data_IF_714949762194
#
_entry.id   IF_714949762194
#
_cell.length_a   1.000
_cell.length_b   1.000
_cell.length_c   1.000
_cell.angle_alpha   90.00
_cell.angle_beta   90.00
_cell.angle_gamma   90.00
#
_symmetry.space_group_name_H-M   'P 1'
#
loop_
_entity.id
_entity.type
_entity.pdbx_description
1 polymer ?
#
# COMPACT_ATOMS: atom_id res chain seq x y z
N UNK A 1 -14.35 0.09 -3.29
CA UNK A 1 -13.63 1.61 -3.15
C UNK A 1 -12.27 1.76 -3.75
N UNK A 2 -12.14 2.99 -4.70
CA UNK A 2 -10.78 3.26 -4.87
C UNK A 2 -10.09 3.81 -3.67
N UNK A 3 -8.87 4.36 -4.23
CA UNK A 3 -7.35 4.30 -3.47
C UNK A 3 -7.53 6.29 -2.60
N UNK A 4 -8.00 6.76 -3.42
CA UNK A 4 -8.80 8.14 -3.43
C UNK A 4 -9.78 8.54 -2.81
N UNK A 5 -10.95 7.38 -2.86
CA UNK A 5 -12.45 7.39 -2.62
C UNK A 5 -11.67 6.74 -0.53
N UNK A 6 -11.08 6.30 0.07
CA UNK A 6 -10.31 5.55 1.36
C UNK A 6 -9.61 7.17 1.86
N UNK A 7 -9.06 7.69 1.10
CA UNK A 7 -7.90 8.64 1.26
C UNK A 7 -9.26 9.92 1.98
N UNK A 8 -9.91 10.49 0.99
CA UNK A 8 -11.37 11.01 1.59
C UNK A 8 -12.24 10.92 2.56
N UNK A 9 -12.40 9.57 2.40
CA UNK A 9 -13.19 9.37 3.91
C UNK A 9 -12.08 9.64 5.51
N UNK A 10 -11.22 8.95 4.86
CA UNK A 10 -10.05 9.22 6.45
C UNK A 10 -10.20 10.53 6.80
N UNK A 11 -9.83 11.92 5.95
CA UNK A 11 -9.80 13.00 6.01
C UNK A 11 -10.72 13.75 6.34
N UNK A 12 -12.31 12.76 6.39
CA UNK A 12 -13.44 13.46 6.88
C UNK A 12 -13.69 13.17 8.36
N UNK A 13 -12.86 12.09 8.52
CA UNK A 13 -13.08 11.76 9.79
C UNK A 13 -11.86 12.04 10.40
N UNK A 14 -11.07 12.89 9.83
CA UNK A 14 -10.36 13.34 10.99
C UNK A 14 -10.48 15.18 10.70
N UNK A 15 -10.80 15.78 10.04
CA UNK A 15 -11.75 17.22 9.78
C UNK A 15 -12.70 17.18 11.18
N UNK A 16 -13.54 15.65 11.25
CA UNK A 16 -14.89 15.94 12.15
C UNK A 16 -14.81 15.41 13.73
N UNK A 17 -13.32 14.75 13.81
CA UNK A 17 -12.87 14.97 15.18
C UNK A 17 -12.41 16.21 15.82
N UNK A 18 -11.29 16.72 14.66
CA UNK A 18 -10.89 17.68 15.13
C UNK A 18 -12.09 19.16 15.03
N UNK A 19 -13.07 19.35 14.53
CA UNK A 19 -13.76 20.69 15.12
C UNK A 19 -14.75 20.33 15.98
N UNK A 20 -15.13 19.17 16.54
CA UNK A 20 -16.38 18.87 17.19
C UNK A 20 -15.50 17.33 18.75
N UNK A 21 -14.51 16.94 18.58
CA UNK A 21 -14.30 15.80 19.68
C UNK A 21 -13.29 16.30 20.18
N UNK A 22 -12.44 17.58 19.88
CA UNK A 22 -10.91 17.99 20.78
C UNK A 22 -11.94 18.79 22.14
N UNK A 23 -11.57 18.26 23.38
CA UNK A 23 -12.54 18.88 24.31
C UNK A 23 -13.41 18.59 24.18
N UNK A 24 -14.54 17.76 24.07
CA UNK A 24 -15.87 17.53 23.79
C UNK A 24 -16.55 17.29 25.14
N UNK A 25 -17.56 17.84 25.56
CA UNK A 25 -17.92 18.43 27.11
C UNK A 25 -19.44 17.44 27.34
N UNK A 26 -19.53 16.93 25.94
CA UNK A 26 -20.78 16.15 25.91
C UNK A 26 -20.81 14.27 26.61
N UNK A 27 -19.25 14.13 26.68
CA UNK A 27 -19.00 13.14 26.88
C UNK A 27 -18.75 13.06 28.46
N UNK A 28 -19.43 11.60 28.93
CA UNK A 28 -19.07 11.58 30.56
C UNK A 28 -17.75 11.84 31.23
N UNK A 29 -17.62 12.02 32.03
CA UNK A 29 -16.14 12.17 32.49
C UNK A 29 -16.13 11.17 33.57
N UNK A 30 -16.50 10.29 33.76
CA UNK A 30 -16.84 9.12 34.49
C UNK A 30 -16.52 8.36 33.68
N UNK A 31 -16.08 7.78 32.06
CA UNK A 31 -15.27 6.92 31.64
C UNK A 31 -13.90 7.30 31.49
N UNK A 32 -13.73 6.43 31.94
CA UNK A 32 -11.72 6.60 32.29
C UNK A 32 -11.30 5.76 30.96
N UNK A 33 -11.76 4.88 30.06
CA UNK A 33 -10.97 4.04 28.87
C UNK A 33 -11.54 4.96 27.60
N UNK A 34 -10.78 4.86 26.62
CA UNK A 34 -10.86 5.20 25.78
C UNK A 34 -11.79 4.38 24.39
N UNK A 35 -11.83 3.23 25.03
CA UNK A 35 -12.81 2.42 24.19
C UNK A 35 -14.29 2.39 24.80
N UNK A 36 -14.71 2.89 26.04
CA UNK A 36 -15.79 2.95 26.11
C UNK A 36 -17.06 4.50 25.78
N UNK A 37 -15.86 5.28 26.02
CA UNK A 37 -15.30 6.64 25.03
C UNK A 37 -16.28 6.40 23.58
N UNK A 38 -15.40 6.12 22.94
CA UNK A 38 -15.67 5.58 22.01
C UNK A 38 -17.25 4.87 21.46
N UNK A 39 -17.21 3.55 22.16
CA UNK A 39 -18.39 3.03 22.04
C UNK A 39 -19.51 3.84 22.92
N UNK A 40 -19.70 5.25 23.88
CA UNK A 40 -20.53 5.56 24.04
C UNK A 40 -20.75 6.91 22.85
N UNK A 41 -19.81 7.26 22.74
CA UNK A 41 -19.49 8.43 21.38
C UNK A 41 -20.81 8.14 20.02
N UNK A 42 -20.34 6.07 19.96
CA UNK A 42 -20.83 5.73 18.51
C UNK A 42 -22.28 5.84 18.80
N UNK A 43 -22.76 5.43 20.07
CA UNK A 43 -24.49 5.07 20.25
C UNK A 43 -25.00 6.02 20.29
N UNK A 44 -24.14 7.03 21.39
CA UNK A 44 -24.80 8.40 22.34
C UNK A 44 -25.14 9.81 21.35
N UNK A 45 -23.67 10.36 20.15
CA UNK A 45 -23.94 11.17 19.68
C UNK A 45 -23.65 11.39 18.64
N UNK A 46 -24.68 12.10 17.68
CA UNK A 46 -24.70 12.07 16.02
C UNK A 46 -23.40 11.99 15.35
N UNK A 47 -22.19 12.62 15.72
CA UNK A 47 -20.69 13.04 15.47
C UNK A 47 -20.11 11.42 15.60
N UNK A 48 -20.72 11.10 16.53
CA UNK A 48 -19.77 9.59 16.86
C UNK A 48 -20.52 8.37 16.01
N UNK A 49 -21.80 8.34 15.76
CA UNK A 49 -22.29 7.54 14.83
C UNK A 49 -22.33 8.10 13.55
N UNK A 50 -21.71 9.08 12.98
CA UNK A 50 -20.89 9.48 11.56
C UNK A 50 -19.72 9.06 11.65
N UNK A 51 -18.97 9.40 12.61
CA UNK A 51 -17.79 8.56 12.85
C UNK A 51 -17.55 7.05 12.48
N UNK A 52 -18.03 6.39 13.28
CA UNK A 52 -18.67 4.94 13.01
C UNK A 52 -19.42 4.61 11.78
N UNK A 53 -20.11 4.87 11.18
CA UNK A 53 -20.49 4.74 9.49
C UNK A 53 -19.67 4.98 8.54
N UNK A 54 -18.41 6.37 9.03
CA UNK A 54 -17.49 6.39 7.91
C UNK A 54 -16.16 5.30 8.23
N UNK A 55 -16.41 5.16 9.11
CA UNK A 55 -14.97 3.61 9.84
C UNK A 55 -15.90 2.31 9.25
N UNK A 56 -16.85 2.24 9.11
CA UNK A 56 -17.70 1.29 8.39
C UNK A 56 -16.97 1.19 7.13
N UNK A 57 -17.60 1.81 6.56
CA UNK A 57 -17.42 2.28 5.01
C UNK A 57 -16.04 2.31 4.37
N UNK A 58 -15.22 2.33 5.63
CA UNK A 58 -13.17 1.95 5.18
C UNK A 58 -13.30 0.76 5.35
N UNK A 59 -14.20 -0.29 6.00
CA UNK A 59 -13.77 -1.49 6.20
C UNK A 59 -14.63 -2.15 5.48
N UNK A 60 -15.87 -2.00 4.95
CA UNK A 60 -16.58 -2.34 3.68
C UNK A 60 -15.80 -3.01 2.57
N UNK A 61 -15.48 -4.05 2.83
CA UNK A 61 -15.01 -4.77 1.50
C UNK A 61 -13.59 -5.77 2.35
N UNK A 62 -13.28 -5.55 3.38
CA UNK A 62 -12.31 -6.43 4.32
C UNK A 62 -12.88 -7.83 4.76
N UNK A 63 -13.16 -8.79 4.19
CA UNK A 63 -13.57 -10.27 4.53
C UNK A 63 -12.06 -10.78 5.50
N UNK A 64 -11.92 -11.14 6.61
CA UNK A 64 -11.19 -12.15 7.09
C UNK A 64 -10.61 -13.35 5.82
N UNK A 65 -11.26 -13.93 4.93
CA UNK A 65 -11.25 -14.76 4.01
C UNK A 65 -10.07 -13.86 2.72
N UNK A 66 -10.11 -12.62 2.93
CA UNK A 66 -9.41 -12.14 1.46
C UNK A 66 -7.88 -11.82 2.45
N UNK A 67 -7.75 -12.00 3.19
CA UNK A 67 -6.46 -12.19 3.98
C UNK A 67 -5.97 -13.47 3.56
N UNK A 68 -6.64 -14.20 4.17
CA UNK A 68 -6.06 -15.57 4.32
C UNK A 68 -6.36 -16.05 2.65
N UNK A 69 -6.64 -15.39 1.75
CA UNK A 69 -6.83 -15.76 0.39
C UNK A 69 -5.34 -15.23 -0.13
N UNK A 70 -4.85 -14.05 0.30
CA UNK A 70 -3.78 -13.44 0.05
C UNK A 70 -2.55 -13.77 0.07
N UNK A 71 -2.50 -14.61 1.92
CA UNK A 71 -1.86 -15.12 2.31
C UNK A 71 -1.56 -16.82 1.56
N UNK A 72 -2.31 -17.07 0.84
CA UNK A 72 -2.44 -18.68 0.23
C UNK A 72 -1.88 -18.16 -1.29
N UNK A 73 -1.81 -17.03 -2.19
CA UNK A 73 -1.44 -16.16 -2.95
C UNK A 73 -0.11 -16.39 -3.27
N UNK A 74 0.58 -15.55 -1.98
CA UNK A 74 1.92 -15.30 -1.94
C UNK A 74 2.87 -16.96 -1.61
N UNK A 75 2.01 -18.14 -0.29
CA UNK A 75 2.34 -19.61 -0.55
C UNK A 75 2.29 -19.90 -2.09
N UNK A 76 1.20 -20.25 -2.25
CA UNK A 76 1.61 -20.72 -3.86
C UNK A 76 2.45 -20.18 -4.97
N UNK A 77 2.50 -19.27 -4.92
CA UNK A 77 3.87 -18.38 -5.47
C UNK A 77 5.28 -18.62 -5.22
N UNK A 78 5.14 -19.15 -3.75
CA UNK A 78 6.70 -19.13 -3.33
C UNK A 78 6.83 -20.78 -3.68
N UNK A 79 5.84 -21.35 -3.54
CA UNK A 79 5.90 -23.07 -4.10
C UNK A 79 6.13 -23.16 -5.40
N UNK A 80 5.69 -22.69 -6.23
CA UNK A 80 5.81 -22.74 -7.53
C UNK A 80 7.03 -22.29 -8.37
N UNK A 81 7.70 -21.12 -7.49
CA UNK A 81 9.38 -20.64 -7.65
C UNK A 81 9.98 -21.59 -7.12
N UNK A 82 9.62 -22.49 -5.82
CA UNK A 82 10.93 -23.23 -5.48
C UNK A 82 10.85 -24.65 -6.08
N UNK A 83 9.52 -24.68 -7.15
CA UNK A 83 9.17 -25.99 -7.90
C UNK A 83 10.05 -25.42 -8.95
N UNK A 84 10.36 -24.94 -9.53
CA UNK A 84 10.72 -24.40 -10.83
C UNK A 84 12.40 -24.37 -10.61
N UNK A 85 12.61 -24.21 -9.06
CA UNK A 85 14.31 -24.16 -8.38
C UNK A 85 14.79 -25.61 -8.89
N UNK A 86 15.11 -25.94 -9.93
CA UNK A 86 16.26 -26.78 -9.81
C UNK A 86 17.46 -27.35 -8.81
N UNK A 87 17.20 -26.56 -8.15
CA UNK A 87 18.48 -26.60 -7.54
C UNK A 87 18.86 -27.47 -6.17
N UNK A 88 17.49 -28.21 -5.64
CA UNK A 88 17.39 -29.30 -4.67
C UNK A 88 16.08 -30.51 -4.78
N UNK A 89 15.86 -29.93 -6.28
CA UNK A 89 14.61 -31.21 -6.23
C UNK A 89 13.29 -31.49 -5.51
N UNK A 90 13.54 -30.32 -5.45
CA UNK A 90 11.80 -29.90 -4.38
C UNK A 90 10.54 -30.55 -4.76
N UNK A 91 10.41 -31.84 -3.74
CA UNK A 91 8.95 -32.21 -3.41
C UNK A 91 7.69 -31.78 -3.12
N UNK A 92 6.67 -31.74 -3.45
CA UNK A 92 5.75 -30.84 -2.78
C UNK A 92 5.54 -31.16 -0.87
N UNK A 93 6.19 -32.12 -0.63
CA UNK A 93 6.41 -32.42 0.77
C UNK A 93 7.34 -31.72 1.17
N UNK A 94 8.62 -31.53 0.66
CA UNK A 94 9.92 -30.78 1.10
C UNK A 94 9.47 -29.24 1.05
N UNK A 95 8.98 -28.47 -0.03
CA UNK A 95 8.03 -27.49 0.03
C UNK A 95 6.75 -27.13 0.86
N UNK A 96 5.99 -27.87 1.03
CA UNK A 96 5.05 -27.37 2.87
C UNK A 96 5.57 -27.86 3.77
N UNK A 97 6.95 -28.23 3.50
CA UNK A 97 7.81 -28.06 5.26
C UNK A 97 8.03 -27.04 5.45
N UNK A 98 8.90 -26.52 4.22
CA UNK A 98 9.96 -25.36 4.08
C UNK A 98 8.43 -23.97 4.18
N UNK A 99 7.24 -24.18 4.05
CA UNK A 99 6.27 -22.85 3.91
C UNK A 99 5.54 -23.13 5.31
N UNK A 100 5.90 -24.36 6.13
CA UNK A 100 5.34 -24.19 7.35
C UNK A 100 3.64 -24.96 7.24
N UNK A 101 3.56 -25.40 5.55
CA UNK A 101 2.04 -25.55 5.91
C UNK A 101 2.08 -27.31 5.40
N UNK A 102 0.64 -28.11 5.40
CA UNK A 102 0.79 -29.38 4.83
C UNK A 102 0.61 -29.93 3.84
N UNK A 103 1.33 -30.78 2.87
CA UNK A 103 1.42 -31.26 1.87
C UNK A 103 0.10 -31.16 1.06
N UNK A 104 -0.97 -31.81 1.51
CA UNK A 104 -2.34 -32.46 0.82
C UNK A 104 -2.86 -30.58 1.03
N UNK A 105 -2.73 -29.51 1.59
CA UNK A 105 -3.34 -28.26 1.62
C UNK A 105 -2.31 -27.55 0.82
N UNK A 106 -1.42 -27.27 0.52
CA UNK A 106 -0.38 -26.91 -0.39
C UNK A 106 -0.58 -27.16 -1.92
N UNK A 107 -1.11 -28.85 -2.28
CA UNK A 107 -1.64 -29.08 -3.55
C UNK A 107 -2.54 -28.83 -3.70
N UNK A 108 -3.44 -28.87 -3.04
CA UNK A 108 -4.99 -28.51 -2.94
C UNK A 108 -5.23 -26.79 -3.54
N UNK A 109 -4.66 -25.69 -2.77
CA UNK A 109 -4.50 -24.69 -2.90
C UNK A 109 -3.77 -24.06 -4.63
N UNK A 110 -2.70 -24.92 -4.81
CA UNK A 110 -1.53 -24.78 -5.96
C UNK A 110 -2.48 -25.81 -7.08
N UNK A 111 -3.20 -26.17 -6.94
CA UNK A 111 -3.97 -27.09 -8.22
C UNK A 111 -5.30 -26.29 -8.55
N UNK A 112 -6.23 -25.89 -7.52
CA UNK A 112 -6.90 -25.11 -7.78
C UNK A 112 -6.70 -23.61 -8.06
N UNK A 113 -5.89 -22.98 -8.24
CA UNK A 113 -5.25 -21.91 -9.01
C UNK A 113 -4.77 -22.16 -10.68
N UNK A 114 -3.91 -23.30 -10.53
CA UNK A 114 -3.67 -23.56 -12.17
C UNK A 114 -5.17 -23.98 -13.18
N UNK A 115 -6.35 -24.32 -12.27
CA UNK A 115 -7.53 -24.57 -13.18
C UNK A 115 -7.73 -23.53 -13.37
N UNK A 116 -8.12 -22.30 -12.13
CA UNK A 116 -8.62 -20.95 -12.49
C UNK A 116 -7.69 -20.09 -13.72
N UNK A 117 -6.34 -20.72 -13.85
CA UNK A 117 -5.51 -19.70 -14.42
C UNK A 117 -5.87 -20.51 -15.84
N UNK A 118 -6.27 -21.79 -16.38
CA UNK A 118 -6.24 -22.30 -17.70
C UNK A 118 -7.17 -21.73 -18.68
N UNK A 119 -7.22 -21.18 -19.72
CA UNK A 119 -7.69 -20.31 -20.35
C UNK A 119 -8.31 -21.96 -21.48
N UNK A 120 -9.65 -22.13 -21.48
CA UNK A 120 -10.27 -22.71 -22.45
C UNK A 120 -9.80 -22.82 -23.72
N UNK A 121 -9.25 -24.15 -24.31
CA UNK A 121 -8.27 -24.54 -25.38
C UNK A 121 -9.64 -24.13 -26.35
N UNK A 122 -9.42 -23.49 -27.04
CA UNK A 122 -10.54 -23.20 -28.26
C UNK A 122 -9.59 -23.99 -29.45
N UNK A 123 -9.82 -24.80 -30.24
CA UNK A 123 -9.18 -25.11 -31.53
C UNK A 123 -9.10 -24.64 -32.44
N UNK A 124 -8.26 -24.30 -33.08
CA UNK A 124 -7.42 -23.47 -33.97
C UNK A 124 -8.49 -24.24 -35.27
N UNK A 125 -8.96 -23.29 -36.20
CA UNK A 125 -9.58 -23.43 -37.45
C UNK A 125 -8.47 -22.92 -38.53
N UNK A 126 -7.88 -23.50 -39.76
CA UNK A 126 -7.04 -23.07 -40.30
C UNK A 126 -7.50 -21.91 -41.21
N UNK A 127 -6.62 -21.05 -41.60
CA UNK A 127 -6.80 -20.42 -42.86
C UNK A 127 -6.33 -20.18 -44.49
N UNK A 128 -7.42 -20.54 -45.11
CA UNK A 128 -7.93 -20.41 -46.50
C UNK A 128 -7.23 -18.44 -46.85
N UNK A 129 -6.43 -18.80 -47.96
CA UNK A 129 -6.14 -17.58 -48.85
C UNK A 129 -7.11 -17.51 -49.94
N UNK A 130 -7.27 -16.26 -50.34
CA UNK A 130 -7.24 -16.15 -51.74
C UNK A 130 -6.48 -14.52 -52.23
N UNK A 131 -6.62 -14.67 -53.50
CA UNK A 131 -5.29 -13.95 -54.29
C UNK A 131 -5.84 -12.28 -55.12
N UNK A 132 -4.78 -11.84 -55.14
CA UNK A 132 -4.79 -10.83 -56.34
C UNK A 132 -5.87 -10.22 -56.95
N UNK A 133 -5.57 -8.69 -56.97
CA UNK A 133 -5.45 -7.81 -58.36
C UNK A 133 -5.01 -6.86 -58.19
N UNK A 134 -4.23 -6.32 -59.73
CA UNK A 134 -3.61 -5.07 -60.07
C UNK A 134 -4.23 -3.68 -60.23
N UNK A 135 -3.65 -2.64 -60.81
CA UNK A 135 -3.96 -1.13 -60.24
C UNK A 135 -4.57 -0.58 -61.62
N UNK A 136 -5.06 0.64 -61.31
CA UNK A 136 -5.55 1.45 -62.21
C UNK A 136 -4.91 2.85 -63.23
N UNK A 137 -5.07 2.96 -64.19
CA UNK A 137 -4.73 3.69 -65.57
C UNK A 137 -4.71 5.08 -65.84
N UNK A 138 -3.92 6.04 -65.71
CA UNK A 138 -4.30 7.42 -65.97
C UNK A 138 -3.92 7.73 -67.66
N UNK A 139 -5.07 8.07 -68.02
CA UNK A 139 -4.67 9.02 -69.57
C UNK A 139 -3.77 10.12 -69.55
N UNK A 140 -2.65 10.10 -70.67
CA UNK A 140 -2.37 11.75 -71.11
C UNK A 140 -3.46 12.23 -72.56
N UNK A 141 -3.49 13.33 -72.77
CA UNK A 141 -3.98 13.46 -74.13
C UNK A 141 -2.90 14.92 -74.56
N UNK A 142 -2.80 14.88 -75.57
CA UNK A 142 -1.71 15.24 -76.66
C UNK A 142 -2.29 16.70 -76.96
N UNK A 143 -1.53 17.64 -77.78
CA UNK A 143 -1.07 18.38 -78.77
C UNK A 143 -2.39 19.20 -79.39
N UNK A 144 -2.30 20.68 -79.56
CA UNK A 144 -0.88 21.01 -80.82
C UNK A 144 -1.84 22.48 -80.76
N UNK A 145 -0.77 23.20 -81.89
CA UNK A 145 -0.88 24.61 -82.89
C UNK A 145 -0.49 25.40 -82.47
N UNK A 146 0.72 26.03 -83.39
CA UNK A 146 1.11 27.15 -83.56
C UNK A 146 0.06 27.94 -84.51
N UNK A 147 0.22 29.35 -84.77
CA UNK A 147 -0.48 30.23 -85.88
C UNK A 147 0.30 31.89 -85.56
N UNK A 148 1.05 31.81 -86.24
CA UNK A 148 1.68 33.52 -87.11
C UNK A 148 0.63 33.75 -87.77
N UNK A 149 0.11 35.09 -87.95
CA UNK A 149 0.38 36.53 -89.08
C UNK A 149 -0.32 37.71 -88.88
N UNK A 150 0.56 38.58 -89.60
CA UNK A 150 0.32 40.00 -89.41
C UNK A 150 -1.06 40.62 -89.98
N UNK A 151 -0.91 41.86 -89.08
CA UNK A 151 -1.02 43.64 -89.73
C UNK A 151 -0.99 44.87 -88.78
N UNK A 152 -0.24 45.56 -88.80
CA UNK A 152 0.59 46.53 -88.09
C UNK A 152 -0.85 47.41 -88.04
N UNK A 153 -1.19 48.60 -87.43
CA UNK A 153 -2.06 50.14 -87.58
C UNK A 153 -3.41 49.97 -87.68
N UNK A 154 -4.08 49.45 -86.61
CA UNK A 154 -4.18 50.11 -85.28
C UNK A 154 -4.13 49.93 -84.24
N UNK A 155 -3.32 48.40 -83.81
CA UNK A 155 -2.61 47.82 -83.20
C UNK A 155 -2.08 48.38 -81.38
N UNK A 156 -1.40 49.58 -82.20
CA UNK A 156 -0.34 50.08 -81.30
C UNK A 156 -1.22 51.03 -80.30
N UNK A 157 -2.48 51.23 -80.13
CA UNK A 157 -3.56 52.05 -78.88
C UNK A 157 -4.21 51.11 -78.09
N UNK A 158 -4.61 49.70 -79.09
CA UNK A 158 -5.34 48.68 -78.24
C UNK A 158 -3.80 47.85 -77.26
N UNK A 159 -2.53 48.04 -77.85
CA UNK A 159 -1.54 46.89 -77.16
C UNK A 159 -1.38 48.30 -75.93
N UNK A 160 -0.91 49.56 -75.97
CA UNK A 160 -0.76 50.69 -75.13
C UNK A 160 -1.73 50.29 -73.98
N UNK A 161 -3.18 50.36 -74.18
CA UNK A 161 -4.61 50.13 -73.20
C UNK A 161 -4.10 48.21 -72.50
N UNK A 162 -3.98 47.73 -73.49
CA UNK A 162 -3.78 46.30 -72.77
C UNK A 162 -2.69 46.53 -71.86
N UNK A 163 -1.74 47.09 -72.31
CA UNK A 163 -0.28 46.77 -71.83
C UNK A 163 -0.22 47.95 -69.90
N UNK A 164 -1.17 48.77 -70.29
CA UNK A 164 -1.48 49.71 -69.01
C UNK A 164 -2.24 48.80 -68.18
N UNK A 165 -3.12 48.74 -68.53
CA UNK A 165 -4.21 47.22 -67.99
C UNK A 165 -3.19 45.70 -67.25
N UNK A 166 -2.75 45.27 -68.28
CA UNK A 166 -1.39 44.02 -67.42
C UNK A 166 -0.87 45.15 -66.15
N UNK A 167 0.11 46.24 -66.45
CA UNK A 167 0.69 46.64 -65.30
C UNK A 167 -0.15 46.95 -64.19
N UNK A 168 -0.54 47.09 -64.77
CA UNK A 168 -2.16 47.49 -62.94
C UNK A 168 -2.37 46.71 -62.42
N UNK A 169 -2.73 45.29 -63.45
CA UNK A 169 -2.72 44.00 -62.61
C UNK A 169 -1.96 43.67 -61.90
N UNK A 170 -0.47 43.09 -62.48
CA UNK A 170 0.73 43.32 -62.16
C UNK A 170 0.80 43.92 -60.99
N UNK A 171 0.79 45.04 -60.62
CA UNK A 171 1.20 46.19 -59.59
C UNK A 171 -0.16 45.44 -58.40
N UNK A 172 -1.29 45.50 -58.63
CA UNK A 172 -1.98 45.16 -57.72
C UNK A 172 -1.71 43.81 -57.22
N UNK A 173 -1.72 42.27 -57.74
CA UNK A 173 -0.92 41.64 -57.30
C UNK A 173 0.40 41.17 -56.61
N UNK A 174 1.27 42.39 -57.40
CA UNK A 174 2.26 42.31 -56.06
C UNK A 174 2.06 43.11 -54.98
N UNK A 175 0.85 43.84 -55.00
CA UNK A 175 0.62 44.44 -53.16
C UNK A 175 0.05 43.68 -52.71
N UNK A 176 -1.09 42.59 -53.17
CA UNK A 176 -1.10 41.49 -52.28
C UNK A 176 -0.12 40.66 -52.02
N UNK A 177 0.42 40.43 -52.66
CA UNK A 177 1.62 39.79 -52.02
C UNK A 177 2.56 40.14 -51.07
N UNK A 178 2.83 41.21 -51.21
CA UNK A 178 3.95 42.21 -49.89
C UNK A 178 3.13 42.28 -48.48
N UNK A 179 1.46 42.44 -49.26
CA UNK A 179 0.46 42.44 -47.70
C UNK A 179 0.84 41.16 -47.55
N UNK A 180 0.14 40.28 -47.58
CA UNK A 180 0.66 38.20 -47.38
C UNK A 180 1.88 38.35 -46.96
N UNK A 181 2.98 39.13 -47.27
CA UNK A 181 4.30 38.78 -46.93
C UNK A 181 4.44 39.16 -45.64
N UNK A 182 3.71 40.48 -45.34
CA UNK A 182 3.69 41.36 -43.76
C UNK A 182 3.13 40.54 -42.93
N UNK A 183 2.30 40.04 -43.62
CA UNK A 183 1.01 39.11 -42.44
C UNK A 183 1.74 37.67 -41.99
N UNK A 184 2.53 37.28 -42.53
CA UNK A 184 2.96 36.28 -42.21
C UNK A 184 4.48 36.57 -41.35
N UNK A 185 5.15 37.24 -42.13
CA UNK A 185 6.57 38.06 -40.89
C UNK A 185 5.55 38.43 -39.64
N UNK A 186 4.77 38.74 -39.36
CA UNK A 186 4.08 38.84 -38.30
C UNK A 186 3.86 37.83 -37.01
N UNK A 187 2.83 36.76 -38.01
CA UNK A 187 2.52 35.37 -37.34
C UNK A 187 3.75 34.87 -37.17
N UNK A 188 5.02 34.91 -37.66
CA UNK A 188 5.80 34.10 -37.20
C UNK A 188 7.19 34.64 -36.61
N UNK A 189 6.71 35.92 -36.15
CA UNK A 189 7.10 36.36 -34.81
C UNK A 189 6.56 36.37 -33.58
N UNK A 190 6.01 36.10 -33.78
CA UNK A 190 4.33 35.71 -32.90
C UNK A 190 4.95 34.18 -32.23
N UNK A 191 4.62 32.91 -33.30
CA UNK A 191 5.21 32.08 -33.09
C UNK A 191 6.74 31.56 -32.61
N UNK A 192 7.32 32.62 -33.02
CA UNK A 192 8.91 32.57 -31.94
C UNK A 192 8.73 33.04 -30.83
N UNK A 193 7.92 33.98 -30.48
CA UNK A 193 7.85 34.03 -28.57
C UNK A 193 6.99 33.01 -28.36
N UNK A 194 6.40 32.59 -28.91
CA UNK A 194 5.78 31.16 -28.05
C UNK A 194 6.39 29.78 -27.92
N UNK A 195 7.39 30.02 -29.34
CA UNK A 195 8.32 28.96 -29.07
C UNK A 195 9.19 29.21 -27.36
N UNK A 196 9.34 30.61 -27.71
CA UNK A 196 10.38 30.65 -26.06
C UNK A 196 9.59 30.55 -25.07
N UNK A 197 8.56 30.79 -25.25
CA UNK A 197 7.83 30.86 -23.59
C UNK A 197 7.80 29.09 -23.26
N UNK A 198 7.51 28.27 -24.26
CA UNK A 198 6.83 26.92 -24.31
C UNK A 198 8.66 26.29 -23.66
N UNK A 199 9.91 26.72 -24.44
CA UNK A 199 11.19 26.29 -23.55
C UNK A 199 11.46 26.75 -22.63
N UNK A 200 11.24 27.59 -21.69
CA UNK A 200 11.27 28.28 -20.78
C UNK A 200 10.36 27.35 -19.69
N UNK A 201 9.19 26.99 -20.06
CA UNK A 201 8.38 26.15 -19.44
C UNK A 201 8.94 24.71 -19.15
N UNK A 202 9.56 24.06 -20.30
CA UNK A 202 10.28 22.87 -20.49
C UNK A 202 11.22 22.78 -19.51
N UNK A 203 12.22 23.58 -19.57
CA UNK A 203 13.15 23.80 -18.63
C UNK A 203 12.59 23.65 -17.30
N UNK A 204 11.90 24.69 -16.73
CA UNK A 204 11.28 24.54 -15.48
C UNK A 204 10.67 23.50 -15.21
N UNK A 205 10.23 22.62 -16.13
CA UNK A 205 9.31 21.09 -15.53
C UNK A 205 10.14 20.15 -15.12
N UNK A 206 11.28 19.80 -16.22
CA UNK A 206 12.41 19.16 -16.28
C UNK A 206 13.27 19.23 -15.00
N UNK A 207 13.36 20.96 -14.65
CA UNK A 207 14.15 21.14 -13.20
C UNK A 207 13.09 20.87 -11.79
N UNK A 208 11.41 20.86 -12.52
CA UNK A 208 10.53 20.13 -10.73
C UNK A 208 10.61 19.34 -10.96
N UNK A 209 10.90 18.24 -12.42
CA UNK A 209 10.89 16.92 -12.21
C UNK A 209 11.96 16.02 -11.27
N UNK A 210 13.20 16.98 -11.29
CA UNK A 210 14.34 16.39 -11.04
C UNK A 210 14.20 17.17 -9.20
N UNK A 211 13.99 17.61 -9.02
CA UNK A 211 13.38 18.21 -7.33
C UNK A 211 12.29 17.02 -6.88
N UNK A 212 11.73 16.75 -7.33
CA UNK A 212 10.12 15.67 -7.22
C UNK A 212 11.11 14.15 -7.00
N UNK A 213 12.06 14.08 -7.85
CA UNK A 213 12.41 12.88 -7.78
C UNK A 213 13.58 12.46 -6.60
N UNK A 214 14.04 13.76 -6.80
CA UNK A 214 15.44 13.84 -4.87
C UNK A 214 13.93 13.84 -3.82
N UNK A 215 13.17 14.59 -3.72
CA UNK A 215 12.41 14.84 -2.98
C UNK A 215 11.79 12.88 -2.22
N UNK A 216 11.41 12.75 -3.32
CA UNK A 216 10.51 11.17 -3.23
C UNK A 216 11.82 10.17 -2.48
N UNK A 217 13.20 10.09 -2.92
CA UNK A 217 13.83 9.25 -2.55
C UNK A 217 14.19 9.53 -1.31
N UNK A 218 14.35 10.68 -0.85
CA UNK A 218 14.66 11.59 0.58
C UNK A 218 13.28 10.76 1.49
N UNK A 219 12.05 11.06 0.78
CA UNK A 219 11.05 10.36 1.60
C UNK A 219 10.95 9.24 1.98
N UNK A 220 11.25 8.27 1.00
CA UNK A 220 11.45 6.76 0.95
C UNK A 220 12.16 6.47 1.88
N UNK A 221 13.80 7.22 2.01
CA UNK A 221 14.84 6.72 2.82
C UNK A 221 14.58 6.76 4.27
N UNK A 222 13.91 8.06 4.48
CA UNK A 222 13.67 8.09 6.08
C UNK A 222 12.05 7.70 6.04
N UNK A 223 10.80 6.84 5.25
CA UNK A 223 10.00 6.08 5.58
C UNK A 223 10.89 4.44 5.71
N UNK A 224 11.99 4.29 5.29
CA UNK A 224 12.37 2.69 5.37
C UNK A 224 13.35 3.01 7.27
N UNK A 225 13.74 3.93 7.31
CA UNK A 225 14.21 4.39 8.52
C UNK A 225 13.70 4.12 9.33
N UNK A 226 12.27 4.86 9.56
CA UNK A 226 11.47 4.93 10.33
C UNK A 226 11.05 3.44 10.47
N UNK A 227 10.77 2.56 9.31
CA UNK A 227 10.30 1.06 9.29
C UNK A 227 11.06 0.79 10.20
N UNK A 228 12.21 0.18 10.10
CA UNK A 228 13.13 -0.14 10.56
C UNK A 228 13.31 -0.05 11.88
N UNK A 229 12.92 1.16 12.78
CA UNK A 229 13.15 1.95 13.86
C UNK A 229 11.99 1.23 14.81
N UNK A 230 10.96 1.23 13.93
CA UNK A 230 9.82 0.68 14.31
C UNK A 230 9.87 -1.41 14.79
N UNK A 231 10.50 -1.70 13.78
CA UNK A 231 11.02 -3.41 14.05
C UNK A 231 11.75 -3.52 15.63
N UNK A 232 12.69 -2.54 15.52
CA UNK A 232 14.17 -2.96 16.99
C UNK A 232 12.99 -2.74 18.09
N UNK A 233 12.07 -1.72 18.07
CA UNK A 233 10.98 -1.44 19.35
C UNK A 233 10.13 -2.61 19.63
N UNK A 234 9.95 -3.28 18.20
CA UNK A 234 8.79 -4.36 18.53
C UNK A 234 9.79 -5.91 18.98
N UNK A 235 10.89 -5.91 18.48
CA UNK A 235 11.78 -6.90 18.76
C UNK A 235 12.34 -6.76 20.40
N UNK A 236 12.60 -5.75 20.91
CA UNK A 236 12.82 -5.21 22.54
C UNK A 236 11.86 -5.32 22.93
N UNK A 237 10.36 -5.08 22.52
CA UNK A 237 8.83 -5.42 23.79
C UNK A 237 8.64 -6.83 23.65
N UNK A 238 8.61 -7.68 22.91
CA UNK A 238 8.90 -8.90 22.87
C UNK A 238 9.79 -9.35 23.35
N UNK A 239 10.96 -9.21 23.64
CA UNK A 239 12.33 -9.83 24.63
C UNK A 239 11.68 -8.91 25.74
N UNK A 240 11.51 -7.96 26.18
CA UNK A 240 10.89 -7.50 27.55
C UNK A 240 9.90 -8.35 28.22
N UNK A 241 8.73 -8.87 27.13
CA UNK A 241 7.38 -9.82 27.28
C UNK A 241 8.23 -11.28 27.70
N UNK A 242 9.00 -11.57 27.17
CA UNK A 242 9.57 -12.85 27.74
C UNK A 242 10.48 -12.76 28.98
N UNK A 243 11.09 -11.98 29.10
CA UNK A 243 11.76 -11.73 30.54
C UNK A 243 10.49 -11.55 31.37
N UNK A 244 9.85 -10.74 31.40
CA UNK A 244 8.39 -10.12 32.20
C UNK A 244 7.87 -11.85 32.76
N UNK A 245 7.68 -12.15 31.91
CA UNK A 245 6.58 -13.63 31.60
C UNK A 245 7.58 -15.31 32.34
N UNK A 246 8.87 -15.12 31.95
CA UNK A 246 9.94 -15.91 32.87
C UNK A 246 10.07 -15.37 34.47
N UNK A 247 10.62 -14.04 34.83
CA UNK A 247 10.39 -13.29 36.18
C UNK A 247 9.13 -14.01 36.87
N UNK A 248 7.56 -13.67 35.79
CA UNK A 248 6.25 -14.33 36.98
C UNK A 248 6.30 -15.44 37.09
N UNK A 249 6.91 -16.63 36.16
CA UNK A 249 6.84 -17.91 36.68
C UNK A 249 7.45 -18.00 37.74
N UNK A 250 8.84 -17.94 37.74
CA UNK A 250 9.67 -18.23 39.00
C UNK A 250 9.23 -17.41 40.10
N UNK A 251 8.59 -16.41 40.11
CA UNK A 251 8.13 -16.09 41.07
C UNK A 251 6.67 -16.59 42.12
N UNK A 252 6.32 -17.34 40.85
CA UNK A 252 5.27 -18.35 41.26
C UNK A 252 5.55 -19.29 41.47
N UNK A 253 6.87 -20.07 41.37
CA UNK A 253 7.64 -21.05 41.79
C UNK A 253 8.04 -21.02 43.46
N UNK A 254 8.89 -19.52 43.37
CA UNK A 254 9.11 -19.17 44.69
C UNK A 254 7.75 -19.14 46.04
N UNK A 255 6.44 -18.32 45.36
CA UNK A 255 5.51 -17.89 46.41
C UNK A 255 5.17 -19.47 46.74
N UNK A 256 5.17 -20.52 45.72
CA UNK A 256 4.81 -22.21 46.13
C UNK A 256 5.82 -22.89 47.08
N UNK A 257 7.04 -22.74 46.98
CA UNK A 257 8.05 -23.26 47.75
C UNK A 257 7.70 -22.68 48.95
N UNK A 258 7.73 -21.04 49.13
CA UNK A 258 7.43 -20.46 50.83
C UNK A 258 6.52 -20.82 51.38
N UNK A 259 5.27 -21.04 50.46
CA UNK A 259 4.42 -21.97 51.20
C UNK A 259 4.87 -23.38 51.70
N UNK A 260 4.92 -24.19 50.82
CA UNK A 260 5.75 -25.35 51.44
C UNK A 260 6.36 -25.14 53.01
N UNK A 261 7.87 -24.77 52.80
CA UNK A 261 8.60 -24.39 53.54
C UNK A 261 7.58 -23.78 54.88
N UNK A 262 6.96 -23.21 54.84
CA UNK A 262 6.19 -22.46 55.97
C UNK A 262 4.80 -23.52 56.84
N UNK A 263 4.40 -24.63 56.00
CA UNK A 263 3.82 -25.62 56.58
C UNK A 263 4.67 -26.54 57.32
N UNK A 264 6.22 -26.91 56.66
CA UNK A 264 7.04 -28.01 57.13
C UNK A 264 7.30 -27.79 58.18
N UNK A 265 8.11 -25.92 58.45
CA UNK A 265 8.42 -25.10 59.34
C UNK A 265 7.13 -25.27 61.03
N UNK A 266 5.84 -25.27 60.34
CA UNK A 266 4.92 -25.33 61.46
C UNK A 266 4.51 -26.79 61.85
N UNK A 267 4.62 -27.94 61.01
CA UNK A 267 5.12 -29.37 61.59
C UNK A 267 5.97 -29.47 62.45
N UNK A 268 6.79 -28.93 62.05
CA UNK A 268 8.08 -28.85 62.80
C UNK A 268 8.10 -28.26 64.48
N UNK A 269 7.08 -27.61 64.54
CA UNK A 269 7.14 -26.43 65.79
C UNK A 269 5.92 -27.03 66.38
N UNK A 270 5.30 -27.87 65.91
CA UNK A 270 4.09 -28.74 66.71
C UNK A 270 4.96 -29.90 67.39
N UNK A 271 5.47 -30.47 66.51
CA UNK A 271 6.47 -31.53 67.01
C UNK A 271 7.20 -31.43 68.44
N UNK A 272 8.28 -30.30 68.11
CA UNK A 272 9.16 -29.59 69.01
C UNK A 272 7.86 -29.12 70.52
N UNK A 273 7.17 -28.68 70.12
CA UNK A 273 6.01 -28.54 71.64
C UNK A 273 5.64 -29.98 71.98
N UNK A 274 5.21 -30.75 71.21
CA UNK A 274 4.96 -32.04 72.20
C UNK A 274 6.29 -32.83 72.83
N UNK A 275 7.28 -32.32 71.98
CA UNK A 275 8.41 -33.49 72.51
C UNK A 275 8.21 -32.51 73.99
N UNK A 276 8.44 -31.04 73.99
CA UNK A 276 9.04 -30.33 75.39
C UNK A 276 7.72 -30.73 76.39
N UNK A 277 6.72 -30.84 75.88
CA UNK A 277 5.28 -31.06 76.58
C UNK A 277 5.39 -32.76 77.32
N UNK A 278 6.04 -33.92 76.55
CA UNK A 278 6.16 -34.74 76.77
C UNK A 278 7.50 -35.19 78.38
N UNK A 279 8.73 -33.83 77.79
CA UNK A 279 9.85 -34.13 78.75
C UNK A 279 9.64 -33.67 79.78
N UNK A 280 8.40 -32.32 80.09
CA UNK A 280 7.76 -31.75 81.28
C UNK A 280 7.19 -32.56 82.13
N UNK A 281 6.41 -33.74 81.26
CA UNK A 281 5.70 -35.03 81.98
C UNK A 281 6.64 -35.42 82.35
N UNK A 282 7.29 -36.39 81.71
CA UNK A 282 8.75 -37.36 82.25
C UNK A 282 9.17 -36.79 84.08
N UNK A 283 9.76 -35.33 83.47
CA UNK A 283 10.49 -34.99 84.98
C UNK A 283 9.64 -34.79 85.88
N UNK A 284 8.40 -34.44 85.88
CA UNK A 284 7.55 -34.23 86.71
C UNK A 284 7.21 -35.38 87.34
N UNK A 285 7.17 -36.62 86.83
CA UNK A 285 6.81 -37.92 86.96
C UNK A 285 8.18 -38.65 87.60
N UNK A 286 9.58 -37.92 87.59
CA UNK A 286 10.75 -38.43 88.06
C UNK A 286 10.94 -37.82 89.44
N UNK A 287 10.15 -36.75 89.40
CA UNK A 287 10.34 -36.09 90.66
C UNK A 287 9.23 -36.69 91.62
N UNK A 288 8.11 -36.96 91.39
CA UNK A 288 7.47 -37.92 92.57
C UNK A 288 7.68 -38.65 93.08
N UNK A 289 8.24 -39.49 92.06
CA UNK A 289 9.26 -41.26 92.21
C UNK A 289 9.90 -40.90 93.23
N UNK A 290 11.16 -39.85 93.00
CA UNK A 290 12.02 -39.49 93.71
C UNK A 290 11.21 -38.82 95.18
N UNK A 291 10.52 -38.29 95.21
CA UNK A 291 9.84 -37.58 96.70
C UNK A 291 9.20 -38.83 97.80
N UNK A 292 8.31 -40.07 96.71
CA UNK A 292 8.07 -41.37 97.23
C UNK A 292 8.94 -42.42 97.83
N UNK A 293 10.21 -42.21 97.03
CA UNK A 293 11.15 -42.60 97.51
C UNK A 293 11.94 -42.10 98.98
N UNK A 294 12.03 -41.18 99.10
CA UNK A 294 12.37 -40.70 100.19
C UNK A 294 11.82 -40.72 101.49
N UNK A 295 9.96 -41.02 101.25
CA UNK A 295 9.38 -41.10 102.62
C UNK A 295 9.00 -42.45 102.48
N UNK A 296 10.13 -43.57 102.05
CA UNK A 296 9.85 -44.65 102.70
C UNK A 296 11.18 -45.21 103.19
N UNK A 297 12.47 -44.72 103.04
CA UNK A 297 13.45 -44.57 103.46
C UNK A 297 13.67 -43.80 104.57
#
# INVERSE_FOLDING_TARGET
MSKAEKRHIRLKILNLQDEHCKGCKTVPKSIGNNYEIARWCSENCEIGKNLKSLGENLLEGRTEHMAEQKNWDQICATAEKLRAADEKKWTWGNIAAELGVTEGNLYYHVAKRRETNATPDKRVGAPKNPQNTKPSTQPQNDEKTKSELPKLKPVVAEHIERVEELDAFWKERLNDVLDEKDTLRKELSEVSKLYGELNDIKEKLEQGLIEETKARFEAEDAFESMKQQSQAREEDYNSLLNEFNAVTEKNHELKHDLRKMHINIRAAEETVAKEREHRLELQGRSQALGIALKAVL
#
